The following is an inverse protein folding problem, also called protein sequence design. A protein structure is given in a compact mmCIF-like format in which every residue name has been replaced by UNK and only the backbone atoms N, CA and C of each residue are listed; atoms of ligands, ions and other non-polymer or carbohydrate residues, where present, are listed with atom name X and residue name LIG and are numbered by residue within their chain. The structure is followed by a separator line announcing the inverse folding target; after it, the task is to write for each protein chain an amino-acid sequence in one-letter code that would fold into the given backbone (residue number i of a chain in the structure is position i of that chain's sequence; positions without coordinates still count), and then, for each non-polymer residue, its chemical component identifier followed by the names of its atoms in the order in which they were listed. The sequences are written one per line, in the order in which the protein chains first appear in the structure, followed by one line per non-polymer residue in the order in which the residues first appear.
data_IF_664435811940
#
_entry.id   IF_664435811940
#
_cell.length_a   1.000
_cell.length_b   1.000
_cell.length_c   1.000
_cell.angle_alpha   90.00
_cell.angle_beta   90.00
_cell.angle_gamma   90.00
#
_symmetry.space_group_name_H-M   'P 1'
#
loop_
_entity.id
_entity.type
_entity.pdbx_description
1 polymer ?
#
# COMPACT_ATOMS: atom_id res chain seq x y z
N UNK A 1 8.38 14.79 -2.82
CA UNK A 1 8.91 13.51 -2.52
C UNK A 1 8.38 12.65 -1.25
N UNK A 2 7.14 11.85 -1.73
CA UNK A 2 6.14 11.42 -0.63
C UNK A 2 6.70 10.01 -0.18
N UNK A 3 6.30 9.93 0.98
CA UNK A 3 6.73 8.43 2.08
C UNK A 3 5.25 7.62 1.90
N UNK A 4 4.98 6.93 1.67
CA UNK A 4 4.23 5.83 1.40
C UNK A 4 3.94 4.38 2.06
N UNK A 5 3.46 4.29 3.08
CA UNK A 5 3.15 3.47 4.11
C UNK A 5 2.20 2.71 3.71
N UNK A 6 3.02 1.13 3.53
CA UNK A 6 2.20 -0.24 3.43
C UNK A 6 1.39 -0.99 4.28
N UNK A 7 -0.10 -1.08 4.48
CA UNK A 7 -0.36 -2.08 5.72
C UNK A 7 -1.15 -2.87 4.92
N UNK A 8 -1.02 -4.33 5.36
CA UNK A 8 -2.29 -5.18 4.63
C UNK A 8 -3.29 -5.11 5.44
N UNK A 9 -4.55 -5.45 4.68
CA UNK A 9 -5.80 -5.64 5.11
C UNK A 9 -6.20 -6.41 4.68
N UNK A 10 -6.89 -6.79 5.76
CA UNK A 10 -7.66 -8.56 6.08
C UNK A 10 -9.03 -8.06 5.59
N UNK A 11 -9.76 -8.97 5.28
CA UNK A 11 -11.31 -8.93 5.41
C UNK A 11 -12.34 -7.87 4.70
N UNK A 12 -11.57 -6.92 3.93
CA UNK A 12 -12.20 -5.85 3.49
C UNK A 12 -12.96 -5.19 4.35
N UNK A 13 -12.40 -5.25 5.63
CA UNK A 13 -12.57 -3.98 7.15
C UNK A 13 -11.76 -3.38 6.66
N UNK A 14 -11.83 -1.61 6.40
CA UNK A 14 -11.02 -0.85 6.53
C UNK A 14 -11.00 -0.74 8.53
N UNK A 15 -10.06 -0.41 9.09
CA UNK A 15 -10.27 -0.02 10.20
C UNK A 15 -10.39 -1.31 11.39
N UNK A 16 -8.96 -1.12 12.08
CA UNK A 16 -8.40 -1.23 13.12
C UNK A 16 -6.86 -1.82 13.36
N UNK A 17 -6.34 -2.33 12.54
CA UNK A 17 -4.84 -2.18 12.33
C UNK A 17 -3.91 -1.42 12.01
N UNK A 18 -4.62 -0.25 11.44
CA UNK A 18 -3.47 1.06 11.31
C UNK A 18 -3.21 1.89 12.62
N UNK A 19 -3.84 1.35 13.60
CA UNK A 19 -3.10 2.80 14.93
C UNK A 19 -2.54 2.04 15.31
N UNK A 20 -2.22 0.45 15.13
CA UNK A 20 -1.21 0.03 16.50
C UNK A 20 -0.59 -1.50 15.62
N UNK A 21 -0.62 -1.20 14.04
CA UNK A 21 0.27 -1.92 14.03
C UNK A 21 1.59 -1.24 12.70
N UNK A 22 2.67 -1.82 12.45
CA UNK A 22 3.54 -0.74 12.08
C UNK A 22 3.07 -1.08 10.47
N UNK A 23 3.58 -0.33 9.48
CA UNK A 23 3.41 -0.74 8.31
C UNK A 23 4.44 -1.79 7.72
N UNK A 24 4.36 -2.73 6.83
CA UNK A 24 4.86 -3.63 6.57
C UNK A 24 5.94 -3.39 5.67
N UNK A 25 6.16 -2.16 5.22
CA UNK A 25 6.67 -1.41 4.15
C UNK A 25 6.70 0.18 4.25
N UNK A 26 7.43 1.19 4.23
CA UNK A 26 7.76 2.39 3.57
C UNK A 26 8.63 2.84 1.78
N UNK A 27 8.03 3.04 1.50
CA UNK A 27 8.28 3.23 0.12
C UNK A 27 8.40 4.99 -0.48
N UNK A 28 9.73 5.44 -0.82
CA UNK A 28 9.03 7.04 -1.14
C UNK A 28 9.36 6.78 -2.59
N UNK A 29 8.36 7.64 -2.85
CA UNK A 29 8.77 7.97 -4.41
C UNK A 29 7.41 9.44 -4.68
N UNK A 30 7.76 9.71 -5.92
CA UNK A 30 7.00 10.91 -6.60
C UNK A 30 5.57 10.98 -6.49
N UNK A 31 4.69 10.23 -7.05
CA UNK A 31 3.77 9.60 -7.10
C UNK A 31 2.93 7.87 -6.52
N UNK A 32 1.66 7.60 -6.27
CA UNK A 32 1.24 6.66 -5.36
C UNK A 32 1.71 5.36 -6.78
N UNK A 33 1.74 5.45 -7.67
CA UNK A 33 1.99 4.31 -8.54
C UNK A 33 3.54 3.72 -8.90
N UNK A 34 4.28 4.91 -8.76
CA UNK A 34 5.57 4.47 -8.42
C UNK A 34 5.83 3.75 -6.77
N UNK A 35 5.35 4.30 -5.78
CA UNK A 35 5.33 3.38 -4.99
C UNK A 35 4.99 2.08 -4.85
N UNK A 36 3.67 1.85 -5.56
CA UNK A 36 3.28 0.46 -5.66
C UNK A 36 4.40 -0.07 -6.62
N UNK A 37 4.60 -0.02 -7.85
CA UNK A 37 5.62 -0.88 -8.50
C UNK A 37 6.89 -0.92 -7.86
N UNK A 38 7.39 0.09 -6.96
CA UNK A 38 8.75 -0.47 -6.12
C UNK A 38 8.16 -1.91 -4.89
N UNK A 39 7.18 -1.08 -4.49
CA UNK A 39 6.65 -2.63 -3.07
C UNK A 39 6.70 -3.43 -4.19
N UNK A 40 5.90 -3.82 -5.70
CA UNK A 40 5.63 -4.96 -5.81
C UNK A 40 6.98 -5.20 -6.07
N UNK A 41 7.94 -4.81 -6.61
CA UNK A 41 9.37 -5.47 -7.17
C UNK A 41 10.14 -5.93 -6.25
N UNK A 42 10.14 -5.05 -5.45
CA UNK A 42 10.53 -5.67 -3.66
C UNK A 42 9.74 -7.09 -3.66
N UNK A 43 8.78 -7.45 -3.18
CA UNK A 43 8.02 -8.30 -2.42
C UNK A 43 7.78 -9.57 -3.66
N UNK A 44 8.16 -9.26 -4.99
CA UNK A 44 7.49 -10.18 -6.11
C UNK A 44 6.19 -10.19 -6.72
N UNK A 45 5.41 -9.23 -5.98
CA UNK A 45 4.28 -8.84 -6.08
C UNK A 45 3.61 -8.27 -7.73
N UNK A 46 2.50 -8.85 -7.92
CA UNK A 46 1.69 -7.64 -9.48
C UNK A 46 0.40 -6.80 -9.23
N UNK A 47 0.65 -6.22 -10.13
CA UNK A 47 -0.83 -4.91 -9.39
C UNK A 47 -1.65 -5.50 -10.07
N UNK A 48 -2.81 -5.39 -9.29
CA UNK A 48 -4.28 -5.89 -10.32
C UNK A 48 -5.13 -4.48 -10.52
N UNK A 49 -4.97 -3.80 -9.30
CA UNK A 49 -5.89 -2.44 -9.34
C UNK A 49 -4.70 -1.38 -8.04
N UNK A 50 -5.40 0.03 -8.26
CA UNK A 50 -4.92 1.02 -7.16
C UNK A 50 -6.09 2.02 -7.05
N UNK A 51 -6.92 1.68 -6.14
CA UNK A 51 -7.95 2.79 -5.98
C UNK A 51 -7.25 4.30 -4.93
N UNK A 52 -7.79 5.11 -5.19
CA UNK A 52 -7.91 6.48 -4.06
C UNK A 52 -9.37 6.41 -3.48
N UNK A 53 -8.68 6.26 -2.18
CA UNK A 53 -9.79 6.61 -1.15
C UNK A 53 -9.90 8.07 -0.68
N UNK A 54 -10.52 8.04 0.40
CA UNK A 54 -10.78 9.74 0.89
C UNK A 54 -9.24 9.99 1.35
N UNK A 55 -9.44 11.52 1.66
CA UNK A 55 -8.02 12.11 2.41
C UNK A 55 -6.81 11.87 1.76
N UNK A 56 -6.53 11.37 0.56
CA UNK A 56 -5.35 11.34 -0.38
C UNK A 56 -4.63 9.65 0.23
N UNK A 57 -5.61 8.80 0.97
CA UNK A 57 -4.96 7.67 1.28
C UNK A 57 -5.52 6.42 -0.58
N UNK A 58 -4.91 5.73 -0.39
CA UNK A 58 -4.60 4.56 -1.24
C UNK A 58 -5.16 3.15 -0.96
N UNK A 59 -5.77 2.40 -1.61
CA UNK A 59 -5.78 0.71 -1.78
C UNK A 59 -5.09 0.23 -3.23
N UNK A 60 -4.42 -0.77 -2.47
CA UNK A 60 -3.72 -1.34 -3.31
C UNK A 60 -4.03 -2.80 -3.85
N UNK A 61 -4.77 -3.31 -5.10
CA UNK A 61 -5.08 -4.87 -5.10
C UNK A 61 -4.25 -5.38 -6.09
N UNK A 62 -3.20 -6.33 -5.01
CA UNK A 62 -2.07 -6.94 -5.83
C UNK A 62 -2.21 -8.71 -5.70
N UNK A 63 -1.58 -9.51 -6.31
CA UNK A 63 -1.59 -10.68 -6.54
C UNK A 63 0.19 -11.01 -6.60
N UNK A 64 -0.18 -12.49 -5.77
CA UNK A 64 1.39 -13.37 -5.83
C UNK A 64 0.65 -14.35 -6.99
N UNK A 65 1.52 -14.41 -7.74
CA UNK A 65 1.25 -15.48 -8.45
C UNK A 65 2.59 -16.72 -8.10
N UNK A 66 1.80 -17.78 -8.04
CA UNK A 66 3.02 -18.80 -7.50
C UNK A 66 2.63 -19.99 -9.05
N UNK A 67 4.31 -20.51 -8.99
CA UNK A 67 4.36 -21.20 -9.26
C UNK A 67 3.49 -23.02 -9.01
N UNK A 68 3.44 -22.82 -8.45
CA UNK A 68 2.34 -24.45 -8.20
C UNK A 68 1.63 -24.58 -6.81
N UNK A 69 0.75 -23.10 -6.61
CA UNK A 69 -0.22 -23.00 -5.58
C UNK A 69 -1.14 -21.85 -6.40
N UNK A 70 -2.35 -22.48 -5.79
CA UNK A 70 -3.18 -21.00 -5.91
C UNK A 70 -2.79 -19.39 -6.36
N UNK A 71 -2.95 -18.57 -7.03
CA UNK A 71 -2.76 -17.27 -7.11
C UNK A 71 -3.25 -16.99 -5.82
N UNK A 72 -2.46 -16.06 -4.71
CA UNK A 72 -2.89 -15.27 -3.76
C UNK A 72 -3.31 -13.72 -4.42
N UNK A 73 -4.25 -12.88 -3.80
CA UNK A 73 -4.88 -11.72 -4.09
C UNK A 73 -4.82 -10.86 -2.77
N UNK A 74 -4.08 -9.96 -2.17
CA UNK A 74 -3.57 -9.05 -1.55
C UNK A 74 -4.17 -7.68 -1.35
N UNK A 75 -4.62 -7.60 -0.82
CA UNK A 75 -5.14 -6.04 -0.54
C UNK A 75 -4.57 -5.46 0.84
N UNK A 76 -3.75 -4.34 -0.07
CA UNK A 76 -2.97 -3.34 1.07
C UNK A 76 -3.60 -1.71 1.04
N UNK A 77 -3.79 -1.23 2.26
CA UNK A 77 -4.28 0.45 2.32
C UNK A 77 -2.54 0.91 2.11
N UNK A 78 -2.56 2.18 1.68
CA UNK A 78 -1.31 2.52 1.55
C UNK A 78 -1.60 4.07 1.87
N UNK A 79 -1.04 4.81 2.81
CA UNK A 79 -1.35 5.85 3.61
C UNK A 79 0.03 6.86 2.55
N UNK A 80 -0.46 8.31 2.47
CA UNK A 80 0.59 9.15 2.06
C UNK A 80 0.96 9.74 3.50
N UNK A 81 2.09 9.64 3.69
CA UNK A 81 2.69 10.37 4.99
C UNK A 81 2.80 11.66 4.04
N UNK A 82 2.07 12.74 4.34
CA UNK A 82 2.20 14.15 4.12
C UNK A 82 2.68 14.47 5.15
N UNK A 83 3.80 14.72 4.69
CA UNK A 83 4.62 16.36 5.79
C UNK A 83 3.61 17.39 5.74
N UNK A 84 2.74 17.08 6.93
CA UNK A 84 2.22 18.61 7.24
C UNK A 84 3.33 19.52 8.00
N UNK A 85 3.82 20.16 7.36
CA UNK A 85 4.87 20.86 7.83
C UNK A 85 3.78 22.33 7.77
N UNK A 86 2.84 22.44 8.81
CA UNK A 86 2.13 23.48 9.05
C UNK A 86 2.65 24.16 10.18
N UNK A 87 3.93 24.66 10.21
CA UNK A 87 4.93 25.34 10.86
C UNK A 87 4.37 26.87 10.79
N UNK A 88 3.52 27.54 11.68
CA UNK A 88 3.05 28.71 11.63
C UNK A 88 3.61 30.16 11.78
#
# INVERSE_FOLDING_TARGET
MEQFSFFLEYDGRKTMTAANHPPIDQITALQIRQAVDKFCRKRGYKISNVESLDEGDYRAFLYKKALFKKDKELIFYIRQDSRQNTEV
#
